data_IF_051814569742
#
_entry.id   IF_051814569742
#
_cell.length_a   1.000
_cell.length_b   1.000
_cell.length_c   1.000
_cell.angle_alpha   90.00
_cell.angle_beta   90.00
_cell.angle_gamma   90.00
#
_symmetry.space_group_name_H-M   'P 1'
#
loop_
_entity.id
_entity.type
_entity.pdbx_description
1 polymer ?
#
# COMPACT_ATOMS: atom_id res chain seq x y z
N UNK A 1 -23.80 -6.88 0.70
CA UNK A 1 -23.66 -7.92 1.96
C UNK A 1 -23.24 -7.38 3.28
N UNK A 2 -23.86 -6.67 4.56
CA UNK A 2 -23.02 -6.44 5.29
C UNK A 2 -22.00 -6.93 6.37
N UNK A 3 -20.59 -7.31 5.78
CA UNK A 3 -19.72 -7.82 6.34
C UNK A 3 -19.28 -8.36 8.31
N UNK A 4 -19.90 -7.57 9.29
CA UNK A 4 -20.01 -7.10 10.20
C UNK A 4 -20.64 -6.25 10.92
N UNK A 5 -20.80 -6.26 12.12
CA UNK A 5 -22.00 -5.38 12.69
C UNK A 5 -21.57 -4.92 14.20
N UNK A 6 -21.22 -3.82 14.80
CA UNK A 6 -21.10 -3.25 16.16
C UNK A 6 -22.51 -3.23 16.99
N UNK A 7 -22.71 -3.27 17.48
CA UNK A 7 -23.75 -3.28 18.71
C UNK A 7 -23.39 -2.71 20.17
N UNK A 8 -24.32 -1.55 20.31
CA UNK A 8 -23.94 -1.16 22.20
C UNK A 8 -25.18 -2.28 22.77
N UNK A 9 -24.99 -2.98 23.87
CA UNK A 9 -25.66 -3.72 24.18
C UNK A 9 -26.04 -3.84 26.04
N UNK A 10 -26.56 -3.79 26.73
CA UNK A 10 -26.51 -4.20 28.01
C UNK A 10 -26.49 -5.61 28.66
N UNK A 11 -26.08 -5.97 29.41
CA UNK A 11 -26.27 -6.96 29.53
C UNK A 11 -26.83 -7.81 30.56
N UNK A 12 -27.42 -8.92 30.44
CA UNK A 12 -28.51 -9.71 31.83
C UNK A 12 -27.74 -10.82 32.18
N UNK A 13 -26.85 -11.45 32.12
CA UNK A 13 -26.00 -12.48 32.46
C UNK A 13 -24.54 -12.48 32.63
N UNK A 14 -24.13 -12.12 33.77
CA UNK A 14 -22.69 -12.15 33.40
C UNK A 14 -21.59 -13.17 32.85
N UNK A 15 -20.72 -12.36 32.82
CA UNK A 15 -19.67 -12.80 31.37
C UNK A 15 -17.85 -11.92 31.41
N UNK A 16 -17.28 -12.56 30.96
CA UNK A 16 -16.14 -11.15 31.01
C UNK A 16 -15.74 -11.00 29.57
N UNK A 17 -14.99 -9.78 29.38
CA UNK A 17 -15.05 -8.71 28.14
C UNK A 17 -13.47 -9.62 27.65
N UNK A 18 -14.01 -9.97 26.56
CA UNK A 18 -12.60 -10.64 25.14
C UNK A 18 -11.61 -10.14 25.56
N UNK A 19 -11.12 -9.01 25.82
CA UNK A 19 -10.08 -7.68 25.34
C UNK A 19 -9.53 -7.85 26.76
N UNK A 20 -9.62 -7.67 27.95
CA UNK A 20 -9.34 -7.46 29.11
C UNK A 20 -9.39 -8.91 30.17
N UNK A 21 -10.02 -9.53 30.26
CA UNK A 21 -10.56 -10.92 30.36
C UNK A 21 -11.52 -10.42 32.32
N UNK A 22 -11.52 -9.10 32.34
CA UNK A 22 -12.21 -8.21 33.11
C UNK A 22 -13.77 -8.74 33.07
N UNK A 23 -14.44 -8.20 34.38
CA UNK A 23 -16.12 -8.75 34.13
C UNK A 23 -17.01 -8.06 33.58
N UNK A 24 -17.56 -8.34 32.57
CA UNK A 24 -18.74 -7.05 31.95
C UNK A 24 -19.89 -6.65 33.21
N UNK A 25 -19.98 -5.46 33.70
CA UNK A 25 -20.86 -5.43 34.56
C UNK A 25 -22.43 -5.47 34.35
N UNK A 26 -23.38 -6.35 35.08
CA UNK A 26 -24.77 -6.57 34.58
C UNK A 26 -25.47 -4.94 34.68
N UNK A 27 -26.27 -4.87 33.67
CA UNK A 27 -27.03 -3.32 33.35
C UNK A 27 -25.69 -2.32 32.45
N UNK A 28 -24.68 -2.52 32.73
CA UNK A 28 -23.42 -2.06 31.72
C UNK A 28 -23.47 -1.85 30.47
N UNK A 29 -23.66 -0.70 29.98
CA UNK A 29 -23.57 -0.76 27.86
C UNK A 29 -21.97 -1.19 27.96
N UNK A 30 -21.90 -2.50 26.76
CA UNK A 30 -20.66 -3.15 26.39
C UNK A 30 -21.31 -3.02 24.58
N UNK A 31 -20.14 -3.64 24.29
CA UNK A 31 -19.69 -3.44 22.89
C UNK A 31 -19.66 -4.75 22.07
N UNK A 32 -20.97 -5.52 21.40
CA UNK A 32 -20.86 -6.32 21.07
C UNK A 32 -20.02 -6.29 19.17
N UNK A 33 -19.26 -7.25 18.80
CA UNK A 33 -18.70 -6.95 17.64
C UNK A 33 -18.97 -8.55 17.08
N UNK A 34 -19.73 -8.42 15.87
CA UNK A 34 -19.73 -9.54 15.21
C UNK A 34 -19.21 -9.45 13.67
N UNK A 35 -18.30 -10.59 13.25
CA UNK A 35 -17.77 -10.46 12.17
C UNK A 35 -18.07 -12.05 11.19
N UNK A 36 -18.53 -11.81 10.02
CA UNK A 36 -18.83 -12.96 9.40
C UNK A 36 -17.36 -13.79 8.70
N UNK A 37 -17.17 -15.23 9.45
CA UNK A 37 -15.79 -15.84 9.27
C UNK A 37 -15.68 -17.10 7.87
N UNK A 38 -15.03 -16.91 7.15
CA UNK A 38 -15.42 -18.26 6.10
C UNK A 38 -14.01 -19.10 6.52
N UNK A 39 -14.56 -20.55 6.54
CA UNK A 39 -13.46 -21.84 6.34
C UNK A 39 -12.83 -21.75 5.20
N UNK A 40 -11.73 -22.53 5.03
CA UNK A 40 -11.34 -22.86 3.42
C UNK A 40 -12.17 -23.83 3.15
N UNK A 41 -12.90 -24.38 3.62
CA UNK A 41 -13.79 -25.40 2.86
C UNK A 41 -15.07 -24.70 2.38
N UNK A 42 -15.20 -23.49 2.66
CA UNK A 42 -16.11 -23.00 2.51
C UNK A 42 -17.59 -22.60 3.41
N UNK A 43 -17.61 -23.33 4.17
CA UNK A 43 -18.33 -23.07 5.81
C UNK A 43 -18.40 -21.82 6.18
N UNK A 44 -19.36 -20.94 6.96
CA UNK A 44 -19.15 -19.80 7.42
C UNK A 44 -20.19 -19.87 8.66
N UNK A 45 -19.19 -19.04 9.74
CA UNK A 45 -19.65 -18.93 11.05
C UNK A 45 -19.38 -17.67 11.51
N UNK A 46 -20.27 -16.94 12.44
CA UNK A 46 -20.14 -15.82 12.99
C UNK A 46 -19.20 -15.51 14.40
N UNK A 47 -18.42 -15.07 14.05
CA UNK A 47 -17.06 -15.01 15.45
C UNK A 47 -18.07 -13.14 15.94
N UNK A 48 -17.97 -13.60 17.23
CA UNK A 48 -18.40 -12.31 18.43
C UNK A 48 -17.36 -11.84 19.12
N UNK A 49 -17.81 -10.93 19.53
CA UNK A 49 -16.63 -10.46 21.22
C UNK A 49 -17.74 -10.10 21.53
N UNK A 50 -17.30 -9.25 23.30
CA UNK A 50 -18.14 -8.78 23.69
C UNK A 50 -17.18 -8.13 24.38
N UNK A 51 -16.94 -6.66 24.27
CA UNK A 51 -16.02 -5.74 25.04
C UNK A 51 -16.52 -4.56 25.61
N UNK A 52 -15.85 -4.20 26.80
CA UNK A 52 -15.73 -2.72 27.50
C UNK A 52 -15.73 -1.94 26.43
N UNK A 53 -16.52 -0.88 26.42
CA UNK A 53 -16.28 0.12 25.72
C UNK A 53 -15.03 1.33 25.43
N UNK A 54 -14.69 0.80 26.49
CA UNK A 54 -13.08 1.55 26.70
C UNK A 54 -12.07 0.69 25.95
N UNK A 55 -12.20 -1.24 26.31
CA UNK A 55 -11.68 -1.86 25.44
C UNK A 55 -11.66 -2.09 23.91
N UNK A 56 -12.62 -1.35 23.36
CA UNK A 56 -12.56 -1.51 22.00
C UNK A 56 -12.25 -0.86 20.88
N UNK A 57 -11.07 0.03 21.89
CA UNK A 57 -9.72 1.07 21.10
C UNK A 57 -8.92 0.12 21.00
N UNK A 58 -8.64 -0.72 21.66
CA UNK A 58 -7.07 -1.62 22.00
C UNK A 58 -7.68 -2.89 20.80
N UNK A 59 -8.84 -3.54 21.19
CA UNK A 59 -9.33 -4.41 20.52
C UNK A 59 -9.07 -4.09 18.71
N UNK A 60 -9.57 -2.54 18.32
CA UNK A 60 -9.42 -2.09 16.90
C UNK A 60 -7.67 -1.97 16.35
N UNK A 61 -7.14 -1.57 17.50
CA UNK A 61 -5.72 -1.65 17.22
C UNK A 61 -5.15 -2.75 17.13
N UNK A 62 -5.11 -3.74 17.66
CA UNK A 62 -4.90 -5.18 17.65
C UNK A 62 -5.20 -5.78 16.78
N UNK A 63 -6.46 -5.65 15.87
CA UNK A 63 -7.14 -6.06 14.52
C UNK A 63 -6.07 -5.40 13.27
N UNK A 64 -6.01 -3.99 13.49
CA UNK A 64 -5.37 -3.43 12.29
C UNK A 64 -3.97 -3.86 12.22
N UNK A 65 -2.64 -4.09 13.59
CA UNK A 65 -1.94 -4.15 13.38
C UNK A 65 -1.38 -5.73 12.79
N UNK A 66 -2.30 -6.37 13.76
CA UNK A 66 -2.49 -7.96 12.81
C UNK A 66 -2.98 -8.21 11.35
N UNK A 67 -3.65 -6.77 10.99
CA UNK A 67 -3.29 -6.91 9.52
C UNK A 67 -2.57 -6.85 8.99
N UNK A 68 -1.89 -5.94 9.29
CA UNK A 68 -0.67 -4.76 8.89
C UNK A 68 0.29 -6.02 8.61
N UNK A 69 0.73 -7.01 9.44
CA UNK A 69 1.77 -7.84 9.78
C UNK A 69 1.56 -9.32 8.48
N UNK A 70 -0.15 -9.23 8.80
CA UNK A 70 -0.03 -10.43 7.46
C UNK A 70 -0.25 -9.99 6.28
N UNK A 71 -0.36 -8.84 5.79
CA UNK A 71 -0.16 -8.08 4.45
C UNK A 71 1.46 -8.41 4.25
N UNK A 72 2.44 -7.98 5.31
CA UNK A 72 3.56 -8.12 5.00
C UNK A 72 4.66 -9.57 5.42
N UNK A 73 3.67 -10.31 5.64
CA UNK A 73 3.79 -11.95 4.95
C UNK A 73 2.88 -11.73 3.59
N UNK A 74 2.10 -11.49 3.57
CA UNK A 74 1.39 -11.63 2.12
C UNK A 74 2.39 -10.60 1.09
N UNK A 75 3.80 -10.37 1.47
CA UNK A 75 4.65 -9.78 0.53
C UNK A 75 5.55 -10.67 -0.48
N UNK A 76 6.05 -10.15 -1.44
CA UNK A 76 7.11 -10.99 -1.88
C UNK A 76 7.84 -11.97 -1.06
N UNK A 77 7.86 -12.82 -1.58
CA UNK A 77 8.55 -13.70 -0.59
C UNK A 77 9.95 -13.71 -0.16
N UNK A 78 10.71 -13.94 1.07
CA UNK A 78 12.08 -13.50 1.92
C UNK A 78 12.86 -14.38 0.28
N UNK A 79 13.86 -13.29 0.28
CA UNK A 79 15.08 -13.59 -1.33
C UNK A 79 14.26 -13.48 -2.44
N UNK A 80 12.64 -13.15 -2.34
CA UNK A 80 12.57 -13.04 -4.31
C UNK A 80 12.14 -11.93 -4.23
N UNK A 81 13.31 -10.82 -5.22
CA UNK A 81 13.58 -9.70 -5.45
C UNK A 81 14.83 -9.62 -6.84
N UNK A 82 15.10 -8.39 -6.58
CA UNK A 82 16.19 -8.01 -7.63
C UNK A 82 17.64 -8.63 -7.03
N UNK A 83 17.43 -9.15 -5.83
CA UNK A 83 18.80 -9.78 -5.03
C UNK A 83 19.60 -8.57 -4.69
N UNK A 84 19.27 -7.12 -4.89
CA UNK A 84 20.23 -6.13 -4.57
C UNK A 84 20.38 -6.07 -2.73
N UNK A 85 21.87 -5.23 -2.90
CA UNK A 85 22.17 -5.13 -1.28
C UNK A 85 21.15 -3.56 -1.20
N UNK A 86 21.23 -4.19 0.16
CA UNK A 86 20.39 -2.86 0.66
C UNK A 86 20.73 -1.17 0.45
N UNK A 87 21.76 -0.92 0.25
CA UNK A 87 22.44 0.25 -0.39
C UNK A 87 22.06 0.40 -2.10
N UNK A 88 22.32 -1.06 -2.88
CA UNK A 88 21.78 -1.03 -4.37
C UNK A 88 20.18 -0.66 -4.47
N UNK A 89 19.46 -1.13 -3.68
CA UNK A 89 17.81 -0.63 -3.28
C UNK A 89 17.33 0.75 -3.18
N UNK A 90 18.21 1.45 -1.75
CA UNK A 90 18.13 2.88 -2.11
C UNK A 90 18.54 3.53 -3.21
N UNK A 91 19.35 3.19 -3.71
CA UNK A 91 19.90 3.99 -4.79
C UNK A 91 19.14 4.01 -6.16
N UNK A 92 18.82 2.58 -6.33
CA UNK A 92 17.71 2.31 -7.27
C UNK A 92 16.62 2.95 -7.03
N UNK A 93 16.04 2.99 -5.75
CA UNK A 93 14.49 3.99 -5.28
C UNK A 93 14.50 4.83 -6.00
N UNK A 94 16.19 5.82 -5.18
CA UNK A 94 16.11 7.28 -5.88
C UNK A 94 16.36 7.39 -6.84
N UNK A 95 16.95 6.46 -7.93
CA UNK A 95 16.78 6.64 -9.53
C UNK A 95 15.09 6.73 -9.87
N UNK A 96 14.47 5.62 -9.63
CA UNK A 96 13.38 5.03 -10.16
C UNK A 96 12.47 6.70 -9.70
N UNK A 97 12.46 7.31 -8.39
CA UNK A 97 11.69 8.59 -8.28
C UNK A 97 12.26 9.59 -9.09
N UNK A 98 13.45 9.83 -9.32
CA UNK A 98 14.33 10.84 -10.32
C UNK A 98 13.85 10.85 -11.82
N UNK A 99 13.78 9.34 -12.32
CA UNK A 99 13.13 9.14 -13.50
C UNK A 99 11.21 9.84 -13.28
N UNK A 100 10.53 9.39 -12.67
CA UNK A 100 9.62 10.03 -12.18
C UNK A 100 9.17 11.49 -12.28
N UNK A 101 10.21 11.94 -11.70
CA UNK A 101 10.22 13.14 -11.83
C UNK A 101 10.44 13.84 -13.42
N UNK A 102 11.16 13.41 -13.97
CA UNK A 102 11.50 13.60 -15.39
C UNK A 102 10.16 14.03 -16.13
N UNK A 103 9.65 12.49 -16.02
CA UNK A 103 8.14 12.48 -16.66
C UNK A 103 7.27 12.93 -16.06
N UNK A 104 7.19 13.91 -15.01
CA UNK A 104 6.23 15.12 -14.64
C UNK A 104 6.70 16.30 -15.03
N UNK A 105 8.00 16.64 -15.06
CA UNK A 105 7.88 17.79 -15.88
C UNK A 105 7.81 17.64 -17.15
N UNK A 106 8.30 16.51 -18.54
CA UNK A 106 7.83 16.53 -19.65
C UNK A 106 6.63 16.53 -19.72
N UNK A 107 5.72 16.15 -18.75
CA UNK A 107 4.07 15.86 -19.01
C UNK A 107 3.44 17.60 -19.08
N UNK A 108 4.49 18.51 -18.51
CA UNK A 108 3.75 19.71 -18.09
C UNK A 108 4.39 20.57 -19.40
N UNK A 109 5.45 20.19 -20.00
CA UNK A 109 5.74 21.20 -20.97
C UNK A 109 5.35 21.05 -22.37
N UNK A 110 5.10 22.05 -23.30
CA UNK A 110 4.42 21.96 -24.66
C UNK A 110 4.51 21.31 -25.43
N UNK A 111 4.01 20.63 -26.21
CA UNK A 111 4.20 19.80 -27.62
C UNK A 111 5.89 20.62 -28.46
N UNK A 112 6.27 19.59 -28.58
CA UNK A 112 7.57 20.60 -29.43
C UNK A 112 8.67 21.55 -28.62
N UNK A 113 8.38 21.40 -27.55
CA UNK A 113 9.23 22.43 -26.63
C UNK A 113 10.79 22.18 -26.44
N UNK A 114 11.69 23.33 -26.61
CA UNK A 114 12.66 23.00 -26.82
C UNK A 114 13.58 21.99 -25.74
N UNK A 115 12.87 22.07 -24.60
CA UNK A 115 13.64 22.10 -23.27
C UNK A 115 13.43 20.50 -23.04
N UNK A 116 12.88 20.09 -24.02
CA UNK A 116 12.23 18.03 -24.59
C UNK A 116 13.95 17.64 -24.44
N UNK A 117 14.69 18.18 -24.99
CA UNK A 117 16.25 17.94 -25.05
C UNK A 117 16.70 17.58 -24.18
N UNK A 118 16.58 18.84 -22.98
CA UNK A 118 17.46 18.46 -22.10
C UNK A 118 16.72 17.37 -21.54
N UNK A 119 15.75 17.44 -21.21
CA UNK A 119 14.73 16.38 -20.76
C UNK A 119 15.34 14.72 -21.19
N UNK A 120 15.22 14.73 -22.49
CA UNK A 120 16.09 13.67 -23.02
C UNK A 120 17.69 13.13 -22.63
N UNK A 121 18.36 13.67 -22.62
CA UNK A 121 19.70 13.74 -21.53
C UNK A 121 19.55 13.45 -20.01
N UNK A 122 18.77 13.85 -19.61
CA UNK A 122 18.65 13.49 -18.24
C UNK A 122 18.16 11.80 -18.41
N UNK A 123 17.03 11.86 -18.76
CA UNK A 123 16.11 10.44 -18.85
C UNK A 123 17.30 9.79 -19.21
N UNK A 124 18.10 9.49 -20.51
CA UNK A 124 18.99 8.58 -20.99
C UNK A 124 19.98 8.34 -19.65
N UNK A 125 20.36 9.01 -18.83
CA UNK A 125 21.41 9.07 -18.10
C UNK A 125 20.82 8.52 -16.89
N UNK A 126 19.86 8.91 -16.39
CA UNK A 126 19.05 8.20 -15.41
C UNK A 126 18.81 6.97 -15.51
N UNK A 127 18.49 6.41 -17.00
CA UNK A 127 17.87 4.77 -17.21
C UNK A 127 19.34 4.42 -17.49
N UNK A 128 20.36 4.70 -17.90
CA UNK A 128 21.79 4.05 -17.64
C UNK A 128 22.35 3.63 -16.65
N UNK A 129 21.98 4.61 -15.59
CA UNK A 129 22.74 4.66 -14.00
C UNK A 129 21.29 3.25 -13.37
N UNK A 130 20.16 3.78 -13.94
CA UNK A 130 19.23 2.24 -13.36
C UNK A 130 19.62 1.05 -14.06
N UNK A 131 19.80 0.88 -15.00
CA UNK A 131 20.71 -0.23 -15.58
C UNK A 131 21.83 -0.88 -14.69
N UNK A 132 23.04 -0.15 -14.51
CA UNK A 132 23.96 -0.52 -13.89
C UNK A 132 23.49 -0.80 -12.20
N UNK A 133 22.46 -0.49 -11.72
CA UNK A 133 22.04 -0.51 -10.41
C UNK A 133 21.60 -1.98 -10.07
N UNK A 134 20.46 -2.21 -10.86
CA UNK A 134 19.63 -3.51 -10.67
C UNK A 134 18.77 -3.83 -12.19
N UNK A 135 19.48 -3.59 -13.45
CA UNK A 135 18.72 -3.60 -14.48
C UNK A 135 17.11 -2.69 -14.68
N UNK A 136 16.26 -2.75 -15.84
CA UNK A 136 15.44 -1.98 -16.35
C UNK A 136 14.17 -1.81 -14.85
N UNK A 137 13.65 -0.75 -14.77
CA UNK A 137 12.66 -0.41 -14.28
C UNK A 137 11.56 -0.10 -14.93
N UNK A 138 10.42 -1.07 -14.71
CA UNK A 138 8.58 -0.81 -15.28
C UNK A 138 8.30 0.71 -14.34
N UNK A 139 7.51 1.27 -14.95
CA UNK A 139 7.10 2.26 -14.31
C UNK A 139 5.54 2.05 -13.45
N UNK A 140 5.14 2.34 -12.66
CA UNK A 140 4.19 1.25 -11.59
C UNK A 140 2.76 1.58 -12.72
N UNK A 141 2.21 1.17 -12.67
CA UNK A 141 0.39 0.99 -13.02
C UNK A 141 -0.45 1.82 -13.15
N UNK A 142 -0.27 2.27 -11.59
CA UNK A 142 -0.96 2.79 -10.91
C UNK A 142 -1.08 4.61 -11.19
N UNK A 143 0.12 5.36 -12.05
CA UNK A 143 0.57 6.13 -12.29
C UNK A 143 -0.88 6.91 -13.02
N UNK A 144 -1.30 8.44 -12.25
CA UNK A 144 -2.32 8.75 -13.19
C UNK A 144 -1.24 10.13 -14.87
N UNK A 145 -0.02 9.77 -14.67
CA UNK A 145 -0.08 10.00 -16.04
C UNK A 145 0.06 9.73 -16.91
N UNK A 146 -0.46 10.15 -18.24
CA UNK A 146 -0.32 9.13 -19.76
C UNK A 146 1.51 9.45 -20.18
N UNK A 147 1.37 7.89 -20.00
CA UNK A 147 2.92 7.42 -20.08
C UNK A 147 2.97 7.34 -21.28
N UNK A 148 2.73 7.08 -22.27
CA UNK A 148 2.36 6.70 -23.74
C UNK A 148 2.70 8.40 -24.43
N UNK A 149 1.82 8.78 -23.84
CA UNK A 149 1.90 10.56 -24.18
C UNK A 149 2.81 11.16 -23.78
N UNK A 150 3.56 10.83 -22.64
CA UNK A 150 4.57 11.87 -22.12
C UNK A 150 5.98 10.89 -22.99
N UNK A 151 6.14 9.68 -23.53
CA UNK A 151 6.87 9.23 -23.69
C UNK A 151 7.24 9.54 -25.36
N UNK A 152 5.82 9.57 -26.19
CA UNK A 152 6.21 10.59 -27.06
C UNK A 152 6.86 11.95 -27.19
N UNK A 153 6.34 13.08 -26.05
CA UNK A 153 7.07 14.08 -25.65
C UNK A 153 8.59 13.95 -26.05
N UNK A 154 8.66 12.72 -24.99
CA UNK A 154 10.25 12.75 -24.56
C UNK A 154 11.14 12.36 -25.95
N UNK A 155 10.29 11.36 -26.69
CA UNK A 155 10.88 10.81 -28.06
C UNK A 155 11.30 12.49 -28.89
N UNK A 156 10.28 13.31 -29.00
CA UNK A 156 10.86 14.42 -29.78
C UNK A 156 11.66 15.00 -29.52
N UNK A 157 11.69 15.31 -28.10
CA UNK A 157 13.66 15.79 -27.16
C UNK A 157 14.59 15.23 -27.92
N UNK A 158 14.69 13.64 -28.38
CA UNK A 158 16.09 12.99 -29.02
C UNK A 158 16.26 13.96 -30.53
N UNK A 159 14.87 13.89 -31.47
CA UNK A 159 14.91 14.71 -32.37
C UNK A 159 15.16 15.98 -32.59
N UNK A 160 15.66 16.84 -31.13
CA UNK A 160 16.31 18.08 -30.99
C UNK A 160 17.88 18.59 -31.00
N UNK A 161 18.26 16.66 -30.81
CA UNK A 161 19.66 17.50 -29.99
C UNK A 161 20.46 16.06 -31.47
N UNK A 162 19.86 15.84 -32.20
CA UNK A 162 20.21 14.98 -33.04
C UNK A 162 20.59 16.06 -34.30
#
# INVERSE_FOLDING_TARGET
MKFGSIQVNKRLKPADCDQCEKPLEIGVPYVTITIRAKAKSGKHWWANWHLHIVCLGIWLLAQLVSRQDRRKKAGRPKGSGLGLSPESKRKRLALCKRRMRIFREVAKCAPKDKELGQWWVNYVAVTRALELVGGPASINRRTTLDITATEQKLMYGRSLRG
#
